data_IF_316487450233
#
_entry.id   IF_316487450233
#
_cell.length_a   1.000
_cell.length_b   1.000
_cell.length_c   1.000
_cell.angle_alpha   90.00
_cell.angle_beta   90.00
_cell.angle_gamma   90.00
#
_symmetry.space_group_name_H-M   'P 1'
#
loop_
_entity.id
_entity.type
_entity.pdbx_description
1 polymer ?
#
# COMPACT_ATOMS: atom_id res chain seq x y z
N UNK A 1 11.39 10.48 -43.48
CA UNK A 1 11.68 9.98 -41.78
C UNK A 1 11.05 9.42 -41.91
N UNK A 2 11.24 8.41 -40.98
CA UNK A 2 10.63 6.59 -40.37
C UNK A 2 10.02 7.65 -39.26
N UNK A 3 8.49 6.81 -39.61
CA UNK A 3 7.73 7.35 -38.13
C UNK A 3 8.41 7.18 -36.82
N UNK A 4 8.36 7.76 -35.81
CA UNK A 4 8.94 7.12 -34.08
C UNK A 4 8.61 6.13 -33.93
N UNK A 5 7.85 5.52 -34.61
CA UNK A 5 7.32 4.09 -33.80
C UNK A 5 8.77 3.36 -34.06
N UNK A 6 9.63 3.39 -35.71
CA UNK A 6 10.31 2.37 -36.46
C UNK A 6 11.69 2.91 -35.39
N UNK A 7 12.03 3.93 -34.99
CA UNK A 7 13.00 4.69 -34.73
C UNK A 7 13.47 3.55 -33.05
N UNK A 8 11.89 3.38 -32.25
CA UNK A 8 12.45 2.93 -31.45
C UNK A 8 11.94 1.18 -31.49
N UNK A 9 11.07 0.71 -32.36
CA UNK A 9 11.14 -0.72 -32.51
C UNK A 9 12.48 -1.90 -32.10
N UNK A 10 13.94 -1.16 -32.56
CA UNK A 10 14.88 -2.11 -31.83
C UNK A 10 15.15 -2.07 -30.19
N UNK A 11 14.83 -1.08 -29.73
CA UNK A 11 15.02 -0.89 -28.74
C UNK A 11 13.81 -1.65 -27.65
N UNK A 12 12.68 -2.01 -28.28
CA UNK A 12 11.59 -2.30 -27.39
C UNK A 12 11.75 -4.20 -27.67
N UNK A 13 12.80 -4.67 -29.16
CA UNK A 13 12.87 -5.68 -29.10
C UNK A 13 13.76 -6.31 -27.90
N UNK A 14 14.87 -5.34 -28.23
CA UNK A 14 16.16 -4.95 -26.91
C UNK A 14 15.90 -5.69 -25.62
N UNK A 15 14.70 -4.62 -25.39
CA UNK A 15 14.18 -4.68 -23.82
C UNK A 15 12.86 -6.00 -23.73
N UNK A 16 12.48 -6.64 -25.04
CA UNK A 16 11.58 -7.59 -24.49
C UNK A 16 13.10 -8.66 -24.29
N UNK A 17 14.10 -8.78 -24.83
CA UNK A 17 14.59 -9.75 -25.16
C UNK A 17 15.36 -9.88 -23.76
N UNK A 18 15.62 -8.68 -23.16
CA UNK A 18 16.29 -9.02 -21.62
C UNK A 18 15.06 -9.04 -19.96
N UNK A 19 13.84 -8.69 -20.98
CA UNK A 19 12.98 -9.35 -19.74
C UNK A 19 12.20 -10.65 -19.46
N UNK A 20 12.90 -11.28 -21.23
CA UNK A 20 12.28 -12.47 -21.77
C UNK A 20 13.08 -13.20 -20.79
N UNK A 21 14.51 -12.88 -19.89
CA UNK A 21 15.66 -13.97 -19.89
C UNK A 21 15.44 -13.31 -18.25
N UNK A 22 14.94 -12.11 -17.64
CA UNK A 22 15.01 -12.01 -16.31
C UNK A 22 13.98 -12.82 -15.47
N UNK A 23 14.26 -14.24 -14.71
CA UNK A 23 13.68 -14.50 -13.96
C UNK A 23 12.62 -13.77 -13.04
N UNK A 24 10.94 -13.72 -13.32
CA UNK A 24 10.33 -13.13 -12.70
C UNK A 24 10.11 -12.75 -11.21
N UNK A 25 11.19 -13.45 -10.14
CA UNK A 25 11.63 -12.82 -9.48
C UNK A 25 12.68 -11.44 -9.17
N UNK A 26 13.02 -11.66 -10.31
CA UNK A 26 14.13 -10.16 -10.75
C UNK A 26 13.06 -8.92 -10.81
N UNK A 27 11.77 -9.44 -11.68
CA UNK A 27 10.76 -8.33 -11.64
C UNK A 27 10.27 -7.50 -10.38
N UNK A 28 9.55 -9.02 -9.71
CA UNK A 28 9.33 -8.36 -8.26
C UNK A 28 10.51 -7.39 -7.14
N UNK A 29 12.07 -7.89 -7.57
CA UNK A 29 12.96 -7.21 -6.78
C UNK A 29 13.09 -5.53 -7.21
N UNK A 30 13.04 -5.32 -8.67
CA UNK A 30 13.61 -4.76 -9.38
C UNK A 30 12.21 -3.35 -9.20
N UNK A 31 11.17 -3.40 -9.60
CA UNK A 31 9.96 -3.01 -8.95
C UNK A 31 9.54 -2.56 -8.00
N UNK A 32 10.25 -3.82 -6.79
CA UNK A 32 10.38 -2.82 -5.45
C UNK A 32 11.43 -1.71 -5.27
N UNK A 33 12.56 -1.95 -5.79
CA UNK A 33 13.84 -0.82 -5.80
C UNK A 33 13.44 0.23 -6.43
N UNK A 34 12.66 0.38 -7.63
CA UNK A 34 12.11 0.93 -8.67
C UNK A 34 11.37 2.15 -7.89
N UNK A 35 10.13 1.43 -7.04
CA UNK A 35 9.18 2.30 -5.89
C UNK A 35 9.66 2.61 -5.40
N UNK A 36 10.78 2.50 -4.32
CA UNK A 36 11.28 3.58 -3.20
C UNK A 36 12.37 4.15 -4.15
N UNK A 37 12.96 4.17 -4.57
CA UNK A 37 13.80 5.04 -5.96
C UNK A 37 13.08 6.21 -6.67
N UNK A 38 12.13 5.81 -7.24
CA UNK A 38 11.08 6.64 -7.63
C UNK A 38 10.23 7.78 -6.44
N UNK A 39 10.21 7.07 -5.52
CA UNK A 39 9.48 8.01 -4.17
C UNK A 39 10.53 8.72 -3.99
N UNK A 40 11.91 8.51 -3.43
CA UNK A 40 12.96 9.34 -3.25
C UNK A 40 13.39 10.18 -3.85
N UNK A 41 13.42 10.19 -5.57
CA UNK A 41 13.21 11.47 -6.35
C UNK A 41 12.52 11.76 -6.60
N UNK A 42 11.29 11.12 -6.19
CA UNK A 42 10.25 12.38 -6.52
C UNK A 42 10.10 13.37 -5.28
N UNK A 43 10.92 13.39 -3.95
CA UNK A 43 10.85 14.20 -2.88
C UNK A 43 12.40 15.04 -3.15
N UNK A 44 13.19 14.59 -3.74
CA UNK A 44 14.61 15.23 -4.05
C UNK A 44 14.83 16.12 -5.15
N UNK A 45 13.91 16.12 -6.29
CA UNK A 45 13.95 17.23 -7.48
C UNK A 45 13.04 17.62 -6.82
N UNK A 46 11.94 17.92 -6.07
CA UNK A 46 10.82 18.95 -6.04
C UNK A 46 11.55 19.65 -4.61
N UNK A 47 12.24 19.04 -3.48
CA UNK A 47 13.21 20.04 -2.53
C UNK A 47 14.26 20.85 -3.64
N UNK A 48 14.84 19.87 -4.66
CA UNK A 48 15.62 21.19 -5.32
C UNK A 48 15.54 22.02 -6.36
N UNK A 49 13.80 22.09 -6.60
CA UNK A 49 13.15 23.09 -7.19
C UNK A 49 12.50 24.11 -6.55
N UNK A 50 13.12 23.72 -5.44
CA UNK A 50 12.54 25.15 -4.12
C UNK A 50 10.73 24.99 -4.32
N UNK A 51 10.27 24.15 -4.65
CA UNK A 51 8.58 23.67 -4.64
C UNK A 51 8.71 23.23 -2.97
N UNK A 52 8.05 23.96 -2.26
CA UNK A 52 7.50 23.58 -1.22
C UNK A 52 5.71 22.86 -1.29
N UNK A 53 6.11 21.71 -1.80
CA UNK A 53 5.10 20.75 -2.50
C UNK A 53 4.55 19.77 -1.19
N UNK A 54 3.50 19.86 -0.91
CA UNK A 54 2.87 18.86 0.25
C UNK A 54 3.34 17.48 0.10
N UNK A 55 3.44 16.49 1.01
CA UNK A 55 4.01 15.23 0.91
C UNK A 55 2.76 14.16 -0.01
N UNK A 56 1.57 14.77 -0.18
CA UNK A 56 1.01 14.16 -1.30
C UNK A 56 1.12 14.54 -2.83
N UNK A 57 1.99 15.18 -2.97
CA UNK A 57 2.43 15.65 -4.70
C UNK A 57 3.43 14.30 -5.07
N UNK A 58 4.49 14.46 -4.00
CA UNK A 58 5.14 13.69 -3.99
C UNK A 58 5.17 12.01 -3.98
N UNK A 59 4.05 11.76 -3.52
CA UNK A 59 3.64 10.39 -3.48
C UNK A 59 2.85 9.56 -4.66
N UNK A 60 1.88 11.16 -5.01
CA UNK A 60 1.93 10.91 -6.32
C UNK A 60 2.74 10.64 -7.44
N UNK A 61 3.19 11.67 -7.32
CA UNK A 61 4.45 11.76 -8.79
C UNK A 61 5.03 10.55 -8.83
N UNK A 62 5.71 9.88 -7.77
CA UNK A 62 6.51 8.50 -7.64
C UNK A 62 5.26 7.42 -7.69
N UNK A 63 4.30 7.51 -7.25
CA UNK A 63 3.23 6.14 -7.88
C UNK A 63 3.26 6.62 -9.77
N UNK A 64 3.10 7.46 -9.93
CA UNK A 64 2.43 7.75 -11.53
C UNK A 64 3.93 7.30 -12.10
N UNK A 65 5.33 7.87 -11.86
CA UNK A 65 6.48 7.73 -12.38
C UNK A 65 6.34 5.98 -12.47
N UNK A 66 6.31 5.55 -11.16
CA UNK A 66 6.45 3.57 -11.02
C UNK A 66 5.60 3.13 -12.29
N UNK A 67 3.78 3.25 -12.25
CA UNK A 67 2.88 3.41 -13.17
C UNK A 67 3.19 3.33 -14.62
N UNK A 68 4.16 4.77 -14.87
CA UNK A 68 4.25 4.54 -16.21
C UNK A 68 5.81 3.90 -16.38
N UNK A 69 6.76 4.14 -15.56
CA UNK A 69 7.55 2.37 -16.14
C UNK A 69 7.20 0.99 -16.00
N UNK A 70 6.21 0.74 -14.96
CA UNK A 70 5.71 -0.80 -14.83
C UNK A 70 5.07 -0.76 -16.86
N UNK A 71 4.23 0.42 -16.76
CA UNK A 71 3.61 0.12 -18.35
C UNK A 71 4.63 0.18 -19.57
N UNK A 72 6.32 0.94 -19.42
CA UNK A 72 6.88 0.92 -20.28
C UNK A 72 7.90 -0.37 -21.12
N UNK A 73 8.00 -0.90 -19.33
CA UNK A 73 8.39 -2.34 -19.43
C UNK A 73 7.97 -3.95 -19.55
N UNK A 74 6.54 -3.10 -20.57
CA UNK A 74 5.56 -4.05 -20.68
C UNK A 74 4.69 -4.95 -19.72
N UNK A 75 4.47 -4.17 -18.29
CA UNK A 75 3.90 -4.87 -17.44
C UNK A 75 2.50 -3.68 -16.76
N UNK A 76 1.58 -3.45 -18.27
CA UNK A 76 0.54 -2.13 -17.72
C UNK A 76 0.02 -2.25 -16.41
N UNK A 77 -0.75 -1.41 -15.70
CA UNK A 77 -1.53 -1.39 -14.48
C UNK A 77 -2.85 -2.38 -14.59
N UNK A 78 -3.37 -2.64 -15.88
CA UNK A 78 -4.20 -3.49 -16.23
C UNK A 78 -3.80 -5.29 -15.59
N UNK A 79 -3.11 -5.56 -15.65
CA UNK A 79 -2.35 -6.81 -15.44
C UNK A 79 -2.41 -6.65 -13.71
N UNK A 80 -2.16 -5.52 -12.70
CA UNK A 80 -1.80 -5.97 -11.66
C UNK A 80 -2.63 -4.91 -10.85
N UNK A 81 -3.13 -3.74 -11.08
CA UNK A 81 -4.51 -2.85 -10.87
C UNK A 81 -5.42 -3.73 -11.07
N UNK A 82 -5.76 -4.23 -10.18
CA UNK A 82 -7.73 -5.25 -10.42
C UNK A 82 -8.26 -3.84 -9.58
N UNK A 83 -8.88 -3.17 -10.53
CA UNK A 83 -10.48 -2.27 -10.03
C UNK A 83 -11.45 -2.71 -9.84
N UNK A 84 -11.82 -4.34 -10.49
CA UNK A 84 -12.99 -5.19 -9.98
C UNK A 84 -12.32 -6.38 -9.72
N UNK A 85 -12.87 -6.60 -8.76
CA UNK A 85 -12.83 -8.09 -8.00
C UNK A 85 -12.89 -9.62 -9.30
N UNK A 86 -11.95 -10.28 -9.34
CA UNK A 86 -12.37 -11.29 -10.10
C UNK A 86 -13.29 -12.50 -9.29
N UNK A 87 -14.31 -12.50 -10.14
CA UNK A 87 -15.24 -13.60 -9.50
C UNK A 87 -15.18 -15.04 -9.59
N UNK A 88 -14.03 -15.42 -10.52
CA UNK A 88 -13.47 -16.71 -10.12
C UNK A 88 -12.48 -16.94 -8.98
N UNK A 89 -12.00 -16.07 -8.41
CA UNK A 89 -11.48 -15.75 -7.25
C UNK A 89 -11.70 -15.54 -6.01
N UNK A 90 -12.94 -14.92 -5.74
CA UNK A 90 -13.57 -14.62 -4.56
C UNK A 90 -14.02 -15.73 -3.41
N UNK A 91 -13.28 -15.62 -2.56
CA UNK A 91 -13.48 -16.86 -1.49
C UNK A 91 -15.22 -17.47 -1.42
N UNK A 92 -15.14 -18.28 -1.27
CA UNK A 92 -16.79 -19.14 -1.61
C UNK A 92 -17.56 -18.63 0.16
N UNK A 93 -16.91 -18.01 0.66
CA UNK A 93 -17.69 -18.05 2.17
C UNK A 93 -18.90 -16.77 2.10
N UNK A 94 -19.81 -16.36 2.95
CA UNK A 94 -20.59 -15.99 2.22
C UNK A 94 -20.28 -14.15 2.94
N UNK A 95 -19.36 -13.95 3.83
CA UNK A 95 -18.88 -12.99 4.16
C UNK A 95 -17.74 -11.97 3.17
N UNK A 96 -17.33 -12.66 2.03
CA UNK A 96 -16.76 -12.46 1.02
C UNK A 96 -17.71 -12.10 0.07
N UNK A 97 -18.91 -13.24 -0.25
CA UNK A 97 -19.45 -13.62 -1.32
C UNK A 97 -20.53 -11.64 -1.17
N UNK A 98 -21.18 -11.57 0.23
CA UNK A 98 -21.87 -10.06 0.47
C UNK A 98 -21.28 -9.54 0.26
N UNK A 99 -19.93 -9.02 0.54
CA UNK A 99 -18.83 -7.85 0.09
C UNK A 99 -18.69 -7.81 -1.15
N UNK A 100 -18.98 -8.62 -1.88
CA UNK A 100 -18.18 -8.43 -3.25
C UNK A 100 -20.04 -8.18 -4.10
N UNK A 101 -20.91 -8.38 -3.34
CA UNK A 101 -21.84 -7.47 -3.91
C UNK A 101 -22.32 -6.42 -3.51
N UNK A 102 -21.99 -6.05 -2.07
CA UNK A 102 -22.37 -4.57 -1.63
C UNK A 102 -20.81 -3.71 -2.08
N UNK A 103 -19.94 -4.11 -2.56
CA UNK A 103 -18.91 -3.21 -3.46
C UNK A 103 -17.86 -2.73 -2.46
N UNK A 104 -17.24 -1.61 -2.69
CA UNK A 104 -16.20 -1.11 -2.27
C UNK A 104 -16.49 -0.39 -0.39
N UNK A 105 -17.75 -0.18 -0.50
CA UNK A 105 -18.21 0.60 0.62
C UNK A 105 -18.12 -0.51 1.80
N UNK A 106 -17.72 -1.67 2.11
CA UNK A 106 -17.72 -2.56 2.78
C UNK A 106 -16.14 -2.87 3.16
N UNK A 107 -15.52 -2.18 2.80
CA UNK A 107 -14.09 -2.23 2.91
C UNK A 107 -14.13 -0.96 4.97
N UNK A 108 -15.42 -0.31 4.96
CA UNK A 108 -15.68 0.41 6.16
C UNK A 108 -15.77 -0.57 7.66
N UNK A 109 -16.89 -2.03 6.85
CA UNK A 109 -17.28 -2.80 8.31
C UNK A 109 -15.67 -3.43 7.92
N UNK A 110 -14.76 -3.75 7.20
CA UNK A 110 -13.55 -4.42 7.44
C UNK A 110 -12.45 -3.57 8.28
N UNK A 111 -12.14 -2.41 8.10
CA UNK A 111 -11.63 -1.29 8.75
C UNK A 111 -11.90 -1.66 10.25
N UNK A 112 -13.13 -1.28 10.90
CA UNK A 112 -13.99 -1.24 12.18
C UNK A 112 -13.65 -2.79 12.98
N UNK A 113 -13.89 -3.77 11.87
CA UNK A 113 -13.75 -5.15 12.63
C UNK A 113 -12.05 -5.31 12.99
N UNK A 114 -11.47 -4.75 11.96
CA UNK A 114 -9.75 -5.18 12.55
C UNK A 114 -9.53 -3.88 13.64
N UNK A 115 -9.99 -2.81 13.97
CA UNK A 115 -9.97 -1.82 15.28
C UNK A 115 -10.50 -2.57 16.27
N UNK A 116 -11.50 -3.26 16.12
CA UNK A 116 -11.54 -3.58 17.38
C UNK A 116 -11.20 -5.02 17.91
N UNK A 117 -10.85 -6.05 16.88
CA UNK A 117 -9.93 -6.62 17.33
C UNK A 117 -8.24 -5.81 18.04
N UNK A 118 -7.98 -5.44 17.02
CA UNK A 118 -6.23 -4.55 17.57
C UNK A 118 -6.85 -4.06 19.19
N UNK A 119 -8.08 -3.23 19.04
CA UNK A 119 -8.45 -2.67 20.64
C UNK A 119 -8.04 -3.68 21.70
N UNK A 120 -8.92 -4.80 21.48
CA UNK A 120 -9.11 -5.80 22.43
C UNK A 120 -7.85 -6.95 22.42
N UNK A 121 -6.86 -7.00 21.67
CA UNK A 121 -5.46 -7.41 21.63
C UNK A 121 -4.59 -6.88 22.52
N UNK A 122 -4.72 -4.99 22.36
CA UNK A 122 -4.04 -4.58 23.11
C UNK A 122 -4.52 -4.18 24.58
N UNK A 123 -6.08 -4.61 24.90
CA UNK A 123 -6.18 -4.28 25.96
C UNK A 123 -6.27 -6.19 27.01
N UNK A 124 -6.02 -6.71 26.14
CA UNK A 124 -5.49 -7.94 27.19
C UNK A 124 -4.23 -8.08 27.19
N UNK A 125 -3.18 -7.45 26.46
CA UNK A 125 -1.58 -7.30 26.32
C UNK A 125 -1.06 -6.21 27.13
N UNK A 126 -2.31 -4.91 28.07
CA UNK A 126 -1.54 -4.03 28.65
C UNK A 126 -1.10 -2.92 27.96
N UNK A 127 -1.17 -3.09 26.64
CA UNK A 127 -0.43 -2.12 25.76
C UNK A 127 -1.49 -1.38 25.28
N UNK A 128 -0.68 0.33 24.81
CA UNK A 128 -1.33 1.43 24.13
C UNK A 128 -0.98 1.54 22.85
N UNK A 129 -2.17 1.24 22.26
CA UNK A 129 -2.28 0.87 20.56
C UNK A 129 -2.65 2.35 19.78
N UNK A 130 -3.33 2.76 20.48
CA UNK A 130 -3.59 4.27 19.70
C UNK A 130 -2.97 5.27 20.19
N UNK A 131 -2.20 6.12 19.10
CA UNK A 131 -0.60 6.73 18.91
C UNK A 131 -1.16 7.84 20.17
N UNK A 132 0.17 8.64 20.57
CA UNK A 132 0.07 10.01 21.31
C UNK A 132 -1.68 10.74 20.93
N UNK A 133 -1.62 11.31 21.70
CA UNK A 133 -2.95 12.37 21.36
C UNK A 133 -2.70 13.70 20.24
N UNK A 134 -3.41 13.79 18.98
CA UNK A 134 -2.81 14.88 18.02
C UNK A 134 -4.36 15.88 17.57
N UNK A 135 -4.73 16.92 17.33
CA UNK A 135 -5.31 17.20 16.63
C UNK A 135 -5.68 16.60 15.19
N UNK A 136 -6.84 16.94 14.36
CA UNK A 136 -7.20 16.54 13.07
C UNK A 136 -6.49 17.44 12.24
N UNK A 137 -5.86 16.45 11.31
CA UNK A 137 -4.44 17.23 10.50
C UNK A 137 -5.34 18.38 9.41
N UNK A 138 -4.81 19.52 8.90
CA UNK A 138 -5.42 20.52 7.97
C UNK A 138 -5.84 19.62 6.78
N UNK A 139 -6.61 20.18 5.94
CA UNK A 139 -7.26 19.56 4.98
C UNK A 139 -6.23 18.75 4.11
N UNK A 140 -4.56 19.20 3.33
CA UNK A 140 -4.09 18.58 2.80
C UNK A 140 -2.95 17.12 3.37
N UNK A 141 -2.75 17.49 4.24
CA UNK A 141 -2.22 16.33 5.37
C UNK A 141 -3.23 15.25 5.40
N UNK A 142 -4.33 15.68 5.92
CA UNK A 142 -5.63 14.80 5.68
C UNK A 142 -5.96 14.04 4.47
N UNK A 143 -5.93 14.84 2.97
CA UNK A 143 -5.30 14.34 1.61
C UNK A 143 -4.90 13.04 1.45
N UNK A 144 -3.35 13.23 2.16
CA UNK A 144 -2.12 12.72 1.83
C UNK A 144 -2.55 11.09 2.69
N UNK A 145 -3.03 11.45 4.38
CA UNK A 145 -3.57 10.38 5.21
C UNK A 145 -4.16 9.87 5.11
N UNK A 146 -5.32 10.42 3.82
CA UNK A 146 -6.51 9.16 3.99
C UNK A 146 -6.51 8.97 2.11
N UNK A 147 -6.21 9.54 1.74
CA UNK A 147 -6.21 9.54 0.33
C UNK A 147 -5.15 8.71 -0.73
N UNK A 148 -4.16 9.52 -0.44
CA UNK A 148 -3.13 9.52 -1.37
C UNK A 148 -2.01 8.35 -0.93
N UNK A 149 -2.15 8.66 0.54
CA UNK A 149 -1.21 7.14 1.05
C UNK A 149 -1.59 6.40 0.95
N UNK A 150 -3.25 5.45 1.67
CA UNK A 150 -3.66 4.47 0.88
C UNK A 150 -3.60 3.92 -0.06
N UNK A 151 -3.85 4.69 -1.28
CA UNK A 151 -3.49 4.58 -2.81
C UNK A 151 -2.52 3.53 -3.18
N UNK A 152 -1.65 4.30 -3.19
CA UNK A 152 -0.46 4.41 -3.20
C UNK A 152 0.36 3.04 -2.56
N UNK A 153 0.12 2.75 -1.09
CA UNK A 153 0.94 1.69 -0.46
C UNK A 153 -0.41 0.57 -0.97
N UNK A 154 -1.27 0.71 -1.35
CA UNK A 154 -2.25 -0.78 -1.60
C UNK A 154 -2.09 -1.13 -3.13
N UNK A 155 -1.76 -0.10 -3.97
CA UNK A 155 -1.77 -0.25 -5.30
C UNK A 155 -0.05 -0.75 -5.28
N UNK A 156 0.95 -0.07 -4.66
CA UNK A 156 2.14 -0.90 -4.59
C UNK A 156 2.73 -2.33 -4.26
N UNK A 157 1.69 -2.35 -2.50
CA UNK A 157 2.25 -3.79 -1.70
C UNK A 157 1.19 -4.53 -2.04
N UNK A 158 -0.66 -4.33 -2.39
CA UNK A 158 -1.28 -5.22 -2.42
C UNK A 158 -1.30 -5.83 -4.29
N UNK A 159 -2.04 -5.02 -5.19
CA UNK A 159 -1.95 -4.97 -6.00
C UNK A 159 -0.28 -5.32 -7.01
N UNK A 160 0.61 -4.27 -6.93
CA UNK A 160 1.89 -4.78 -8.05
C UNK A 160 2.55 -6.36 -7.29
N UNK A 161 3.06 -6.09 -5.84
CA UNK A 161 3.96 -6.52 -5.44
C UNK A 161 3.62 -8.54 -5.04
N UNK A 162 2.17 -8.33 -5.09
CA UNK A 162 1.45 -9.35 -4.50
C UNK A 162 1.56 -10.31 -5.76
N UNK A 163 1.05 -9.48 -6.96
CA UNK A 163 0.60 -9.87 -8.38
C UNK A 163 2.10 -10.48 -9.32
N UNK A 164 2.87 -9.48 -8.82
CA UNK A 164 4.53 -9.53 -9.18
C UNK A 164 5.17 -11.17 -8.12
N UNK A 165 4.96 -11.37 -7.33
CA UNK A 165 5.58 -12.69 -7.11
C UNK A 165 4.44 -13.78 -6.99
N UNK A 166 3.56 -13.91 -7.34
CA UNK A 166 2.52 -14.68 -8.08
C UNK A 166 3.20 -15.22 -9.19
N UNK A 167 3.38 -14.03 -9.86
CA UNK A 167 3.72 -14.70 -11.34
C UNK A 167 5.12 -14.86 -11.56
N UNK A 168 5.81 -14.98 -10.38
CA UNK A 168 7.45 -15.54 -10.33
C UNK A 168 6.94 -16.81 -9.56
N UNK A 169 6.27 -17.41 -9.65
CA UNK A 169 5.63 -18.90 -9.39
C UNK A 169 5.71 -19.03 -7.74
N UNK A 170 5.38 -18.03 -7.03
CA UNK A 170 5.61 -17.38 -5.60
C UNK A 170 4.16 -18.49 -5.12
N UNK A 171 3.87 -19.02 -3.83
CA UNK A 171 2.51 -19.14 -3.77
C UNK A 171 1.95 -17.94 -3.24
N UNK A 172 0.68 -17.83 -3.16
CA UNK A 172 -0.27 -16.72 -2.44
C UNK A 172 -0.05 -16.30 -0.79
N UNK A 173 0.43 -17.46 -0.16
CA UNK A 173 1.36 -17.30 1.26
C UNK A 173 1.90 -16.32 1.46
N UNK A 174 3.41 -16.88 0.75
CA UNK A 174 4.12 -16.04 0.32
C UNK A 174 4.29 -14.77 -0.44
N UNK A 175 3.54 -14.56 -1.18
CA UNK A 175 3.16 -13.04 -1.61
C UNK A 175 2.70 -11.98 -0.39
N UNK A 176 1.48 -12.56 0.26
CA UNK A 176 1.13 -12.16 1.09
C UNK A 176 2.32 -12.11 2.77
N UNK A 177 3.14 -12.83 3.00
CA UNK A 177 3.97 -12.56 4.17
C UNK A 177 4.71 -11.44 3.59
N UNK A 178 5.47 -11.22 2.36
CA UNK A 178 6.18 -10.63 2.00
C UNK A 178 6.09 -9.49 1.75
N UNK A 179 4.59 -8.80 0.50
CA UNK A 179 3.68 -7.67 1.30
C UNK A 179 3.87 -7.23 2.34
N UNK A 180 3.29 -8.03 3.63
CA UNK A 180 3.30 -7.44 5.02
C UNK A 180 4.22 -7.16 5.41
N UNK A 181 5.46 -7.80 5.13
CA UNK A 181 6.57 -7.38 5.43
C UNK A 181 7.63 -6.32 5.09
N UNK A 182 7.17 -6.51 3.26
CA UNK A 182 7.65 -5.17 2.72
C UNK A 182 7.23 -3.65 3.08
N UNK A 183 5.50 -4.00 3.02
CA UNK A 183 4.92 -3.05 3.66
C UNK A 183 5.41 -2.51 5.08
N UNK A 184 5.41 -3.16 6.02
CA UNK A 184 5.96 -2.73 7.60
C UNK A 184 7.56 -2.17 8.00
N UNK A 185 8.29 -2.75 6.87
CA UNK A 185 9.38 -2.36 6.75
C UNK A 185 9.32 -0.82 5.69
N UNK A 186 8.83 -0.65 4.83
CA UNK A 186 8.70 1.15 4.74
C UNK A 186 8.02 1.82 5.22
N UNK A 187 7.13 1.43 5.92
CA UNK A 187 6.35 2.37 6.98
C UNK A 187 7.27 2.86 8.04
N UNK A 188 7.82 2.20 8.68
CA UNK A 188 9.24 2.37 9.96
C UNK A 188 10.20 3.12 9.43
N UNK A 189 10.53 4.39 10.04
CA UNK A 189 11.64 4.91 9.86
C UNK A 189 13.27 4.22 9.90
N UNK A 190 13.80 4.04 8.84
CA UNK A 190 14.72 3.05 9.37
C UNK A 190 15.91 3.23 10.50
N UNK A 191 16.26 4.55 10.60
CA UNK A 191 16.69 4.86 11.50
C UNK A 191 16.21 4.28 13.16
N UNK A 192 14.69 4.51 13.35
CA UNK A 192 13.99 3.64 14.70
C UNK A 192 14.27 2.08 14.24
N UNK A 193 14.56 1.83 13.19
CA UNK A 193 14.23 -0.10 13.15
C UNK A 193 15.69 -0.45 13.78
N UNK A 194 16.77 0.93 13.00
CA UNK A 194 18.64 0.64 13.91
C UNK A 194 18.68 0.24 15.21
N UNK A 195 17.40 1.10 16.09
CA UNK A 195 17.41 1.44 17.33
C UNK A 195 16.75 1.00 18.23
N UNK A 196 16.29 -0.65 17.71
CA UNK A 196 15.40 -1.49 18.06
C UNK A 196 14.94 -1.02 19.29
N UNK A 197 13.89 0.16 19.41
CA UNK A 197 13.00 0.86 20.64
C UNK A 197 12.06 -0.46 20.49
N UNK A 198 11.07 -0.24 21.77
CA UNK A 198 10.08 -1.14 21.84
C UNK A 198 9.12 -0.61 21.26
N UNK A 199 9.04 0.89 20.64
CA UNK A 199 8.31 1.60 20.35
C UNK A 199 8.34 1.26 18.77
N UNK A 200 9.36 1.35 18.42
CA UNK A 200 9.46 0.41 16.78
C UNK A 200 9.57 -0.69 16.58
N UNK A 201 9.61 -1.82 17.68
CA UNK A 201 9.12 -2.69 17.13
C UNK A 201 7.00 -3.27 17.51
N UNK A 202 7.02 -2.38 18.58
CA UNK A 202 5.10 -2.40 18.76
C UNK A 202 4.79 -1.44 17.20
N UNK A 203 5.62 -0.76 16.81
CA UNK A 203 4.98 -0.15 15.31
C UNK A 203 4.81 -0.97 13.97
N UNK A 204 6.59 -2.10 14.18
CA UNK A 204 6.31 -2.55 13.12
C UNK A 204 5.47 -4.04 13.21
N UNK A 205 5.09 -4.26 14.17
CA UNK A 205 4.01 -5.55 14.52
C UNK A 205 2.46 -4.96 14.09
N UNK A 206 2.69 -3.70 14.54
CA UNK A 206 0.97 -3.01 13.94
C UNK A 206 1.25 -2.87 12.30
N UNK A 207 1.92 -2.22 11.59
CA UNK A 207 2.04 -2.53 10.89
C UNK A 207 1.68 -3.45 9.32
N UNK A 208 2.78 -4.93 10.33
CA UNK A 208 2.84 -6.05 9.68
C UNK A 208 1.47 -6.83 9.71
N UNK A 209 0.93 -6.50 10.77
CA UNK A 209 -0.49 -6.98 10.95
C UNK A 209 -1.89 -6.26 10.37
N UNK A 210 -1.39 -4.77 9.87
CA UNK A 210 -2.04 -4.27 9.10
C UNK A 210 -1.91 -4.82 7.42
N UNK A 211 -0.67 -4.91 7.40
CA UNK A 211 -0.25 -5.53 6.17
C UNK A 211 -1.00 -6.90 5.51
N UNK A 212 -0.85 -7.62 6.39
CA UNK A 212 -1.64 -8.94 6.89
C UNK A 212 -2.59 -8.77 6.24
N UNK A 213 -3.59 -8.27 7.50
CA UNK A 213 -5.26 -7.85 7.00
C UNK A 213 -5.48 -7.71 5.94
N UNK A 214 -4.83 -6.65 5.15
CA UNK A 214 -5.13 -5.93 3.84
C UNK A 214 -4.46 -7.25 2.90
N UNK A 215 -4.00 -7.91 2.75
CA UNK A 215 -3.52 -9.00 2.14
C UNK A 215 -4.35 -9.84 1.87
N UNK A 216 -4.58 -10.13 3.17
CA UNK A 216 -5.68 -11.16 3.26
C UNK A 216 -6.91 -10.65 2.16
N UNK A 217 -7.75 -9.42 2.78
CA UNK A 217 -8.69 -8.86 2.55
C UNK A 217 -8.87 -8.67 0.76
N UNK A 218 -7.38 -8.50 -0.06
CA UNK A 218 -6.60 -8.05 -1.31
C UNK A 218 -7.01 -9.97 -2.05
N UNK A 219 -6.66 -10.71 -1.55
CA UNK A 219 -6.27 -12.51 -2.12
C UNK A 219 -7.77 -12.60 -1.97
N UNK A 220 -8.84 -12.57 -0.95
CA UNK A 220 -10.18 -13.60 -0.72
C UNK A 220 -10.96 -12.52 -1.35
N UNK A 221 -11.23 -11.48 -1.30
CA UNK A 221 -12.09 -10.75 -2.68
C UNK A 221 -11.70 -10.37 -4.11
N UNK A 222 -11.13 -11.33 -4.26
CA UNK A 222 -10.86 -11.78 -5.97
C UNK A 222 -9.70 -10.53 -6.39
N UNK A 223 -8.67 -10.26 -5.33
CA UNK A 223 -7.90 -8.87 -6.02
C UNK A 223 -8.64 -7.41 -6.12
N UNK A 224 -9.67 -7.03 -5.41
CA UNK A 224 -10.44 -5.80 -4.97
C UNK A 224 -9.36 -4.98 -4.59
N UNK A 225 -8.56 -3.79 -6.03
CA UNK A 225 -7.95 -2.81 -5.21
C UNK A 225 -8.90 -1.87 -4.36
N UNK A 226 -10.26 -1.19 -5.01
CA UNK A 226 -10.62 -0.10 -4.30
C UNK A 226 -11.35 -0.70 -2.75
N UNK A 227 -11.38 -2.51 -2.70
CA UNK A 227 -11.89 -2.64 -1.39
C UNK A 227 -10.88 -2.04 -0.13
N UNK A 228 -9.64 -2.52 -0.55
CA UNK A 228 -8.39 -3.01 0.65
C UNK A 228 -8.32 -0.78 0.58
N UNK A 229 -8.34 -0.21 -0.74
CA UNK A 229 -7.94 0.91 -0.53
C UNK A 229 -9.06 1.80 0.62
N UNK A 230 -10.09 1.49 0.62
CA UNK A 230 -11.21 1.76 1.52
C UNK A 230 -11.05 1.54 2.55
N UNK A 231 -10.62 0.04 2.95
CA UNK A 231 -10.13 -0.46 4.03
C UNK A 231 -9.09 0.43 4.87
N UNK A 232 -8.25 0.56 4.23
CA UNK A 232 -6.98 1.11 4.43
C UNK A 232 -7.52 3.02 5.01
N UNK A 233 -7.90 3.74 4.37
CA UNK A 233 -8.14 5.14 4.31
C UNK A 233 -9.25 4.84 5.74
N UNK A 234 -10.34 4.19 6.02
CA UNK A 234 -10.96 3.88 6.84
C UNK A 234 -10.11 4.01 8.45
N UNK A 235 -9.28 2.61 8.00
CA UNK A 235 -8.38 2.49 9.58
C UNK A 235 -7.74 4.25 9.77
N UNK A 236 -7.39 4.32 8.72
CA UNK A 236 -6.49 5.56 8.95
C UNK A 236 -7.51 6.57 9.60
N UNK A 237 -8.39 7.08 9.47
CA UNK A 237 -9.55 7.92 10.06
C UNK A 237 -9.98 7.63 11.13
N UNK A 238 -10.01 6.31 11.56
CA UNK A 238 -10.54 5.84 12.86
C UNK A 238 -9.17 5.99 13.67
N UNK A 239 -7.66 5.33 13.12
CA UNK A 239 -6.77 5.41 14.13
C UNK A 239 -6.89 7.62 14.55
N UNK A 240 -6.47 8.24 13.14
CA UNK A 240 -6.94 9.37 12.92
C UNK A 240 -8.05 10.28 14.34
N UNK A 241 -9.11 9.74 14.25
CA UNK A 241 -10.31 10.57 14.83
C UNK A 241 -9.94 10.24 16.46
N UNK A 242 -9.72 9.25 17.19
CA UNK A 242 -9.32 8.25 18.07
C UNK A 242 -8.44 9.14 18.72
N UNK A 243 -6.85 9.41 18.15
CA UNK A 243 -6.08 10.68 18.62
C UNK A 243 -6.32 12.25 19.00
N UNK A 244 -7.62 12.46 17.81
CA UNK A 244 -7.86 13.70 17.97
C UNK A 244 -8.77 13.80 18.91
N UNK A 245 -9.93 12.80 19.40
CA UNK A 245 -11.05 12.52 20.51
C UNK A 245 -10.24 12.93 21.90
N UNK A 246 -9.27 11.71 22.10
CA UNK A 246 -8.26 12.49 23.23
C UNK A 246 -7.52 13.64 23.34
N UNK A 247 -7.36 14.42 22.25
CA UNK A 247 -7.11 16.40 22.88
C UNK A 247 -8.55 16.41 23.21
N UNK A 248 -9.45 16.65 22.51
CA UNK A 248 -10.95 17.01 23.15
C UNK A 248 -10.99 16.50 24.75
N UNK A 249 -10.74 14.78 25.23
CA UNK A 249 -11.00 14.58 26.49
C UNK A 249 -10.12 15.57 27.60
N UNK A 250 -8.81 16.21 27.24
CA UNK A 250 -8.31 17.23 28.29
C UNK A 250 -8.74 18.34 28.99
N UNK A 251 -9.81 17.99 29.72
CA UNK A 251 -10.85 18.73 30.10
C UNK A 251 -10.16 18.52 31.63
N UNK A 252 -10.13 19.51 32.50
CA UNK A 252 -9.57 19.33 33.94
C UNK A 252 -10.90 18.45 34.59
N UNK A 253 -10.15 17.22 35.08
CA UNK A 253 -11.25 16.55 36.44
C UNK A 253 -10.24 17.21 37.53
#
# INVERSE_FOLDING_TARGET
>A
MPPLRELFAPTRAAAANLFQVTPAWVDAGLGSIAFVLLNAAAIAVTQAAGLEAEGAVYRLLGLVAFVALQAAIGLPPQEWARLRADPARVDSSPFFQITYLGGPGAGVTFAFGFGIAIALAAQLLGIDWVPAPRPWPELPQAVELLLIAPLADEAFFRAFLISAIERAGGSATMALLASAVAYAAYQVPVRELLLLSEQASLALLLFQLLGLFLGVLYQRSGGSLPLVFVSHATFNALVTALRAAQVGSTLPF
#
